data_IF_242681125817
#
_entry.id   IF_242681125817
#
_cell.length_a   1.000
_cell.length_b   1.000
_cell.length_c   1.000
_cell.angle_alpha   90.00
_cell.angle_beta   90.00
_cell.angle_gamma   90.00
#
_symmetry.space_group_name_H-M   'P 1'
#
loop_
_entity.id
_entity.type
_entity.pdbx_description
1 polymer ?
#
# COMPACT_ATOMS: atom_id res chain seq x y z
N UNK A 1 12.05 46.04 -72.43
CA UNK A 1 11.91 45.01 -71.34
C UNK A 1 10.82 44.97 -70.94
N UNK A 2 10.04 44.20 -70.85
CA UNK A 2 8.62 43.22 -70.62
C UNK A 2 8.90 42.59 -69.43
N UNK A 3 8.26 42.85 -68.06
CA UNK A 3 8.45 42.01 -66.95
C UNK A 3 6.61 41.37 -67.55
N UNK A 4 6.82 39.59 -66.95
CA UNK A 4 5.51 39.08 -66.98
C UNK A 4 5.01 39.03 -65.75
N UNK A 5 3.51 38.91 -65.40
CA UNK A 5 2.87 39.26 -64.38
C UNK A 5 2.89 37.48 -63.86
N UNK A 6 3.75 37.33 -62.07
CA UNK A 6 3.96 36.40 -61.84
C UNK A 6 2.08 36.17 -61.64
N UNK A 7 1.75 35.43 -62.29
CA UNK A 7 0.41 34.42 -62.01
C UNK A 7 0.22 33.35 -60.98
N UNK A 8 -0.52 34.07 -60.03
CA UNK A 8 -1.08 33.34 -58.61
C UNK A 8 -2.16 32.60 -59.00
N UNK A 9 -1.79 31.63 -59.22
CA UNK A 9 -2.62 30.54 -59.80
C UNK A 9 -2.85 29.99 -58.07
N UNK A 10 -3.43 30.26 -57.52
CA UNK A 10 -4.16 29.35 -56.24
C UNK A 10 -4.95 28.24 -56.63
N UNK A 11 -4.11 27.24 -57.22
CA UNK A 11 -4.93 26.10 -57.38
C UNK A 11 -5.89 25.85 -56.06
N UNK A 12 -7.09 26.31 -56.55
CA UNK A 12 -8.77 25.75 -55.59
C UNK A 12 -8.57 23.98 -55.24
N UNK A 13 -8.23 23.88 -54.40
CA UNK A 13 -8.57 22.50 -53.52
C UNK A 13 -9.66 22.36 -53.20
N UNK A 14 -10.27 22.01 -54.16
CA UNK A 14 -11.44 21.07 -54.37
C UNK A 14 -11.45 19.42 -54.65
N UNK A 15 -12.48 18.95 -53.49
CA UNK A 15 -12.89 17.56 -53.42
C UNK A 15 -11.65 16.74 -52.68
N UNK A 16 -11.10 16.98 -51.39
CA UNK A 16 -11.42 16.09 -50.66
C UNK A 16 -11.57 16.52 -49.13
N UNK A 17 -13.13 16.65 -48.34
CA UNK A 17 -13.41 17.03 -47.70
C UNK A 17 -14.07 15.72 -47.00
N UNK A 18 -14.03 15.09 -47.05
CA UNK A 18 -14.70 13.57 -47.16
C UNK A 18 -13.79 13.09 -46.01
N UNK A 19 -12.60 13.02 -46.16
CA UNK A 19 -11.68 12.23 -45.62
C UNK A 19 -10.57 12.63 -44.50
N UNK A 20 -11.34 14.38 -44.72
CA UNK A 20 -11.13 15.18 -43.03
C UNK A 20 -12.17 14.75 -41.86
N UNK A 21 -13.18 14.80 -42.24
CA UNK A 21 -14.43 14.34 -41.51
C UNK A 21 -14.11 12.80 -41.34
N UNK A 22 -14.02 11.83 -42.06
CA UNK A 22 -13.78 10.93 -41.59
C UNK A 22 -12.23 10.38 -40.63
N UNK A 23 -11.30 10.95 -40.85
CA UNK A 23 -10.26 11.08 -40.06
C UNK A 23 -10.70 11.35 -38.49
N UNK A 24 -11.49 12.99 -38.57
CA UNK A 24 -11.86 13.47 -37.03
C UNK A 24 -12.63 12.36 -36.64
N UNK A 25 -14.06 11.99 -37.23
CA UNK A 25 -15.11 10.87 -36.48
C UNK A 25 -13.76 10.15 -35.83
N UNK A 26 -12.86 8.89 -36.67
CA UNK A 26 -11.97 7.92 -36.32
C UNK A 26 -11.32 8.42 -35.11
N UNK A 27 -10.28 9.58 -35.10
CA UNK A 27 -9.88 10.19 -33.79
C UNK A 27 -10.98 10.46 -33.25
N UNK A 28 -11.79 10.77 -32.87
CA UNK A 28 -12.91 11.39 -32.04
C UNK A 28 -13.28 9.77 -31.04
N UNK A 29 -13.32 8.40 -32.46
CA UNK A 29 -13.99 7.38 -31.52
C UNK A 29 -12.54 7.06 -30.60
N UNK A 30 -11.97 6.49 -31.18
CA UNK A 30 -10.59 6.01 -30.51
C UNK A 30 -10.31 6.98 -29.48
N UNK A 31 -10.31 8.12 -29.42
CA UNK A 31 -10.26 8.59 -27.99
C UNK A 31 -11.01 8.55 -27.28
N UNK A 32 -12.40 8.36 -27.43
CA UNK A 32 -13.53 8.11 -26.49
C UNK A 32 -13.06 6.54 -26.17
N UNK A 33 -13.35 5.45 -27.16
CA UNK A 33 -12.76 4.33 -26.60
C UNK A 33 -11.19 4.22 -25.33
N UNK A 34 -10.17 4.77 -25.60
CA UNK A 34 -9.61 5.26 -24.82
C UNK A 34 -9.71 5.53 -23.64
N UNK A 35 -10.09 6.54 -23.59
CA UNK A 35 -10.85 7.39 -22.41
C UNK A 35 -11.39 6.55 -21.44
N UNK A 36 -12.56 5.70 -22.05
CA UNK A 36 -13.46 4.65 -21.65
C UNK A 36 -12.40 3.60 -20.64
N UNK A 37 -11.43 3.10 -21.22
CA UNK A 37 -10.82 2.03 -21.18
C UNK A 37 -9.64 2.35 -19.93
N UNK A 38 -9.03 3.74 -19.90
CA UNK A 38 -8.08 4.08 -19.18
C UNK A 38 -9.39 4.30 -17.58
N UNK A 39 -10.69 4.80 -18.16
CA UNK A 39 -11.52 5.08 -16.72
C UNK A 39 -12.05 3.32 -16.01
N UNK A 40 -12.22 2.70 -16.39
CA UNK A 40 -12.62 1.33 -16.38
C UNK A 40 -11.39 0.22 -15.69
N UNK A 41 -9.89 0.56 -16.45
CA UNK A 41 -8.89 0.06 -15.85
C UNK A 41 -8.31 0.69 -14.35
N UNK A 42 -8.88 2.38 -14.50
CA UNK A 42 -8.47 3.03 -12.81
C UNK A 42 -9.19 2.86 -11.86
N UNK A 43 -10.92 2.30 -12.42
CA UNK A 43 -11.87 2.18 -11.40
C UNK A 43 -11.39 0.69 -10.58
N UNK A 44 -10.99 -0.89 -11.59
CA UNK A 44 -10.43 -1.73 -11.03
C UNK A 44 -9.56 -1.81 -10.41
N UNK A 45 -8.79 -0.59 -10.78
CA UNK A 45 -7.55 -0.79 -10.00
C UNK A 45 -7.66 -0.14 -8.59
N UNK A 46 -8.41 1.12 -8.48
CA UNK A 46 -8.86 1.47 -6.86
C UNK A 46 -9.69 0.65 -6.38
N UNK A 47 -10.13 -0.38 -7.34
CA UNK A 47 -11.12 -1.39 -6.10
C UNK A 47 -10.30 -2.60 -5.71
N UNK A 48 -8.87 -3.42 -6.33
CA UNK A 48 -8.23 -3.96 -5.68
C UNK A 48 -7.35 -3.23 -4.78
N UNK A 49 -6.91 -2.00 -4.75
CA UNK A 49 -6.04 -1.41 -3.60
C UNK A 49 -7.14 -1.48 -2.20
N UNK A 50 -8.03 -1.03 -3.15
CA UNK A 50 -9.20 -1.34 -1.33
C UNK A 50 -9.27 -2.16 -1.15
N UNK A 51 -9.77 -3.37 -1.55
CA UNK A 51 -10.14 -4.22 -1.13
C UNK A 51 -8.46 -4.63 -0.35
N UNK A 52 -7.33 -4.89 -0.72
CA UNK A 52 -6.24 -5.10 0.04
C UNK A 52 -6.23 -4.27 0.81
N UNK A 53 -6.07 -2.93 1.26
CA UNK A 53 -6.41 -2.18 2.21
C UNK A 53 -7.23 -2.52 3.43
N UNK A 54 -8.64 -2.99 2.78
CA UNK A 54 -9.68 -3.31 3.63
C UNK A 54 -8.87 -4.57 4.80
N UNK A 55 -8.29 -5.78 3.65
CA UNK A 55 -7.81 -6.67 4.55
C UNK A 55 -7.16 -6.85 5.50
N UNK A 56 -6.28 -6.12 5.42
CA UNK A 56 -5.04 -5.59 6.13
C UNK A 56 -5.38 -4.84 7.15
N UNK A 57 -5.90 -3.96 7.16
CA UNK A 57 -7.08 -3.21 8.25
C UNK A 57 -7.61 -4.25 9.14
N UNK A 58 -8.23 -4.91 8.49
CA UNK A 58 -8.97 -5.95 9.68
C UNK A 58 -7.75 -7.04 9.80
N UNK A 59 -6.56 -7.04 9.19
CA UNK A 59 -6.04 -8.03 9.80
C UNK A 59 -5.44 -7.12 11.16
N UNK A 60 -4.86 -6.31 10.98
CA UNK A 60 -4.17 -4.84 12.08
C UNK A 60 -5.34 -5.12 13.01
N UNK A 61 -6.78 -4.88 13.29
CA UNK A 61 -7.51 -4.77 14.20
C UNK A 61 -7.47 -6.21 14.61
N UNK A 62 -7.94 -7.74 13.84
CA UNK A 62 -7.92 -8.92 14.58
C UNK A 62 -6.35 -9.00 15.45
N UNK A 63 -5.22 -8.82 14.97
CA UNK A 63 -3.76 -8.99 16.06
C UNK A 63 -4.21 -8.04 17.24
N UNK A 64 -4.84 -6.49 16.68
CA UNK A 64 -4.69 -5.91 18.20
C UNK A 64 -5.36 -6.03 19.59
N UNK A 65 -6.90 -6.68 18.54
CA UNK A 65 -7.91 -7.30 19.79
C UNK A 65 -7.09 -8.43 20.33
N UNK A 66 -6.09 -9.28 19.38
CA UNK A 66 -5.03 -10.82 20.21
C UNK A 66 -4.51 -10.15 21.42
N UNK A 67 -3.51 -9.04 21.15
CA UNK A 67 -2.66 -8.81 21.80
C UNK A 67 -2.88 -8.02 22.81
N UNK A 68 -4.31 -7.64 22.81
CA UNK A 68 -5.05 -7.19 24.19
C UNK A 68 -5.64 -7.86 25.25
N UNK A 69 -6.19 -9.30 24.12
CA UNK A 69 -6.89 -10.39 25.38
C UNK A 69 -5.64 -11.45 25.49
N UNK A 70 -4.37 -11.08 25.31
CA UNK A 70 -2.93 -11.75 25.78
C UNK A 70 -2.84 -10.85 26.94
N UNK A 71 -2.45 -9.97 26.91
CA UNK A 71 -2.32 -8.73 28.08
C UNK A 71 -3.64 -9.07 29.10
N UNK A 72 -4.89 -9.21 28.98
CA UNK A 72 -5.25 -9.54 30.16
C UNK A 72 -5.24 -10.77 30.57
N UNK A 73 -4.93 -11.82 30.06
CA UNK A 73 -4.53 -13.32 30.49
C UNK A 73 -3.18 -13.21 31.50
N UNK A 74 -2.16 -12.40 31.00
CA UNK A 74 -0.94 -12.17 31.39
C UNK A 74 -1.38 -11.31 32.80
N UNK A 75 -1.90 -10.84 33.02
CA UNK A 75 -3.04 -10.14 34.38
C UNK A 75 -3.44 -10.80 35.15
N UNK A 76 -4.55 -11.81 34.49
CA UNK A 76 -5.43 -13.04 35.10
C UNK A 76 -5.25 -14.36 34.27
N UNK A 77 -4.75 -15.11 34.87
CA UNK A 77 -4.29 -16.74 33.82
C UNK A 77 -5.81 -17.18 33.83
N UNK A 78 -6.84 -17.06 34.56
CA UNK A 78 -8.09 -17.79 34.75
C UNK A 78 -9.25 -17.07 33.99
N UNK A 79 -8.80 -15.81 33.39
CA UNK A 79 -9.79 -15.41 32.53
C UNK A 79 -10.09 -15.91 31.34
N UNK A 80 -11.23 -16.40 31.37
CA UNK A 80 -12.57 -16.99 30.21
C UNK A 80 -13.67 -16.09 29.84
N UNK A 81 -13.61 -15.91 28.78
CA UNK A 81 -15.05 -15.06 27.80
C UNK A 81 -14.34 -14.82 26.98
N UNK A 82 -15.56 -13.40 26.64
CA UNK A 82 -15.83 -12.60 25.21
C UNK A 82 -15.08 -11.45 25.49
N UNK A 83 -14.06 -10.82 24.88
CA UNK A 83 -13.62 -9.71 25.27
C UNK A 83 -13.78 -8.84 23.91
N UNK A 84 -13.94 -7.75 23.93
CA UNK A 84 -14.98 -6.69 22.99
C UNK A 84 -14.03 -5.30 23.51
N UNK A 85 -13.78 -4.96 22.29
CA UNK A 85 -13.09 -3.57 22.51
C UNK A 85 -14.16 -2.70 21.83
N UNK A 86 -14.49 -1.73 22.99
CA UNK A 86 -15.66 -0.36 22.29
C UNK A 86 -14.81 0.61 21.38
N UNK A 87 -13.37 0.87 21.58
CA UNK A 87 -12.89 1.61 20.88
C UNK A 87 -12.27 1.08 19.64
N UNK A 88 -12.52 -0.22 19.37
CA UNK A 88 -12.29 -0.39 17.91
C UNK A 88 -12.64 -0.45 16.66
N UNK A 89 -11.81 0.15 15.49
CA UNK A 89 -13.04 0.66 14.33
C UNK A 89 -14.13 -0.50 13.71
N UNK A 90 -13.74 -1.53 14.51
CA UNK A 90 -15.13 -2.35 14.18
C UNK A 90 -15.65 -2.84 15.24
N UNK A 91 -16.69 -2.13 15.27
CA UNK A 91 -17.97 -1.96 16.99
C UNK A 91 -18.58 -3.49 16.94
N UNK A 92 -18.43 -4.16 16.36
CA UNK A 92 -18.88 -5.88 16.55
C UNK A 92 -17.59 -6.58 16.26
N UNK A 93 -16.33 -6.39 16.50
CA UNK A 93 -15.32 -7.05 17.08
C UNK A 93 -15.48 -7.75 18.31
N UNK A 94 -14.76 -9.17 18.60
CA UNK A 94 -14.61 -9.65 19.23
C UNK A 94 -13.54 -10.57 19.56
N UNK A 95 -13.31 -11.18 20.75
CA UNK A 95 -12.21 -12.11 20.83
C UNK A 95 -12.49 -13.33 21.95
N UNK A 96 -12.81 -14.47 21.67
CA UNK A 96 -13.10 -15.27 22.49
C UNK A 96 -11.94 -16.20 22.95
N UNK A 97 -11.95 -15.96 24.26
CA UNK A 97 -10.54 -16.70 24.71
C UNK A 97 -11.20 -18.01 25.88
N UNK A 98 -10.78 -18.94 25.36
CA UNK A 98 -11.07 -20.22 25.61
C UNK A 98 -9.49 -21.32 25.92
N UNK A 99 -9.75 -21.76 27.44
CA UNK A 99 -8.64 -22.54 27.94
C UNK A 99 -8.96 -24.13 27.69
N UNK A 100 -7.95 -24.38 26.88
CA UNK A 100 -7.99 -26.19 26.44
C UNK A 100 -7.56 -26.74 27.58
N UNK A 101 -6.45 -26.41 27.75
CA UNK A 101 -5.93 -27.49 29.00
C UNK A 101 -6.04 -26.18 30.14
N UNK A 102 -4.68 -26.91 31.01
CA UNK A 102 -4.40 -26.06 32.00
C UNK A 102 -2.80 -25.08 31.84
N UNK A 103 -2.67 -25.33 30.32
CA UNK A 103 -1.15 -24.50 29.86
C UNK A 103 -1.34 -24.60 28.31
N UNK A 104 -2.65 -24.77 27.70
CA UNK A 104 -3.10 -24.28 26.92
C UNK A 104 -4.04 -23.25 26.69
N UNK A 105 -4.09 -22.18 26.08
CA UNK A 105 -5.60 -21.38 26.14
C UNK A 105 -5.51 -20.95 24.31
N UNK A 106 -6.76 -20.97 24.04
CA UNK A 106 -6.92 -20.94 22.68
C UNK A 106 -7.38 -19.48 22.44
N UNK A 107 -7.02 -18.11 21.56
CA UNK A 107 -7.70 -16.90 21.50
C UNK A 107 -8.07 -16.92 20.54
N UNK A 108 -9.38 -16.49 19.46
CA UNK A 108 -9.84 -16.18 18.08
C UNK A 108 -10.54 -15.27 18.51
N UNK A 109 -9.94 -14.52 17.28
CA UNK A 109 -10.44 -12.98 16.77
C UNK A 109 -11.67 -13.17 15.91
N UNK A 110 -12.66 -12.70 16.32
CA UNK A 110 -13.68 -12.44 15.17
C UNK A 110 -13.87 -10.81 14.59
N UNK A 111 -14.17 -10.54 14.06
CA UNK A 111 -14.59 -9.05 13.23
C UNK A 111 -15.66 -8.83 13.08
N UNK A 112 -16.79 -9.90 12.89
CA UNK A 112 -18.56 -9.94 12.82
C UNK A 112 -18.79 -10.54 13.50
N UNK A 113 -19.82 -9.91 14.67
CA UNK A 113 -20.74 -10.88 15.37
C UNK A 113 -21.63 -11.97 14.32
N UNK A 114 -21.28 -13.36 14.96
CA UNK A 114 -21.88 -14.58 14.28
C UNK A 114 -20.92 -14.67 13.01
N UNK A 115 -19.36 -14.47 13.51
CA UNK A 115 -18.81 -15.24 12.05
C UNK A 115 -18.21 -16.83 12.84
N UNK A 116 -18.32 -17.33 12.12
CA UNK A 116 -17.72 -18.80 11.78
C UNK A 116 -16.00 -19.29 11.95
N UNK A 117 -15.78 -17.92 11.15
CA UNK A 117 -14.33 -18.38 10.71
C UNK A 117 -13.61 -17.20 11.23
N UNK A 118 -12.49 -17.38 12.15
CA UNK A 118 -12.12 -16.48 12.71
C UNK A 118 -11.22 -15.93 12.12
N UNK A 119 -10.58 -14.34 12.24
CA UNK A 119 -9.96 -13.36 11.18
C UNK A 119 -8.43 -14.18 11.93
N UNK A 120 -8.02 -14.24 12.72
CA UNK A 120 -6.65 -14.46 13.59
C UNK A 120 -7.07 -15.43 14.94
N UNK A 121 -6.51 -16.65 14.53
CA UNK A 121 -6.08 -17.70 15.89
C UNK A 121 -5.01 -18.11 16.43
N UNK A 122 -4.44 -17.89 17.79
CA UNK A 122 -3.62 -17.99 18.50
C UNK A 122 -3.43 -19.14 19.63
N UNK A 123 -3.02 -20.54 19.93
CA UNK A 123 -2.55 -20.59 21.09
C UNK A 123 -1.52 -20.33 22.02
N UNK A 124 -1.97 -20.30 22.96
CA UNK A 124 -0.69 -19.67 24.10
C UNK A 124 -0.47 -20.57 24.63
N UNK A 125 0.76 -20.75 25.41
CA UNK A 125 1.39 -21.47 26.51
C UNK A 125 1.23 -20.25 27.31
N UNK A 126 0.78 -21.18 28.52
CA UNK A 126 0.89 -20.50 29.67
C UNK A 126 1.95 -20.62 30.66
N UNK A 127 3.05 -19.87 30.95
CA UNK A 127 4.12 -20.28 31.88
C UNK A 127 4.42 -20.57 32.73
N UNK A 128 3.55 -21.97 33.17
CA UNK A 128 3.87 -22.19 34.68
C UNK A 128 4.58 -23.98 34.60
N UNK A 129 5.32 -24.15 33.69
CA UNK A 129 6.47 -25.41 33.63
C UNK A 129 7.38 -25.17 33.03
N UNK A 130 8.15 -25.05 34.20
CA UNK A 130 9.27 -25.26 33.46
C UNK A 130 10.79 -24.81 32.73
N UNK A 131 10.21 -23.64 31.61
CA UNK A 131 11.31 -23.52 30.28
C UNK A 131 11.49 -22.04 30.50
N UNK A 132 12.26 -21.32 31.11
CA UNK A 132 12.61 -19.81 31.75
C UNK A 132 14.12 -20.02 30.43
N UNK A 133 13.97 -20.48 29.30
CA UNK A 133 14.66 -21.24 28.20
C UNK A 133 14.37 -20.08 26.90
N UNK A 134 13.41 -18.95 26.75
CA UNK A 134 12.56 -18.90 25.65
C UNK A 134 12.45 -17.58 25.66
N UNK A 135 13.63 -16.71 26.02
CA UNK A 135 13.89 -15.46 25.78
C UNK A 135 14.90 -15.76 24.89
N UNK A 136 15.15 -15.32 23.69
CA UNK A 136 16.59 -15.15 23.41
C UNK A 136 16.98 -14.57 24.02
N UNK A 137 18.78 -15.14 24.32
CA UNK A 137 19.44 -13.94 25.02
C UNK A 137 19.27 -13.38 24.06
N UNK A 138 19.44 -11.82 24.23
CA UNK A 138 20.13 -11.13 23.64
C UNK A 138 21.55 -11.29 23.49
N UNK A 139 22.01 -11.93 22.38
CA UNK A 139 23.73 -12.27 22.48
C UNK A 139 23.74 -11.03 22.06
N UNK A 140 24.58 -9.86 23.16
CA UNK A 140 24.87 -9.09 23.07
C UNK A 140 26.29 -8.85 21.98
N UNK A 141 25.95 -8.70 20.80
CA UNK A 141 26.36 -9.07 19.51
C UNK A 141 27.14 -7.33 19.68
N UNK A 142 27.61 -7.29 20.53
CA UNK A 142 28.80 -6.05 20.82
C UNK A 142 29.83 -5.75 18.94
N UNK A 143 28.95 -6.20 18.41
CA UNK A 143 29.25 -5.98 16.78
C UNK A 143 28.50 -4.66 15.82
N UNK A 144 28.55 -3.43 17.19
CA UNK A 144 29.09 -2.20 16.84
C UNK A 144 30.30 -1.80 15.69
N UNK A 145 30.04 -1.66 14.37
CA UNK A 145 31.87 -1.22 14.10
C UNK A 145 32.47 -0.45 14.59
N UNK A 146 33.53 -0.40 15.42
CA UNK A 146 34.94 0.33 15.95
C UNK A 146 34.74 1.23 14.48
N UNK A 147 34.30 2.48 15.13
CA UNK A 147 34.90 3.20 14.34
C UNK A 147 36.22 3.71 14.45
N UNK A 148 36.89 3.00 13.79
CA UNK A 148 38.20 3.38 13.70
C UNK A 148 38.58 3.13 12.36
N UNK A 149 38.00 4.06 11.19
CA UNK A 149 38.61 4.62 10.24
C UNK A 149 38.06 5.67 9.88
N UNK A 150 39.37 6.85 9.99
CA UNK A 150 39.32 8.33 10.17
C UNK A 150 39.63 8.68 8.18
N UNK A 151 39.92 8.11 7.59
CA UNK A 151 40.34 7.89 6.61
C UNK A 151 39.47 7.42 5.39
N UNK A 152 39.01 8.69 4.59
CA UNK A 152 38.12 8.58 2.95
C UNK A 152 36.85 8.04 3.06
N UNK A 153 36.54 9.53 3.27
CA UNK A 153 35.03 9.88 2.23
C UNK A 153 35.27 10.47 1.30
N UNK A 154 34.30 10.49 0.06
CA UNK A 154 34.77 10.66 -1.02
C UNK A 154 33.61 12.07 -0.98
N UNK A 155 33.04 12.90 -0.42
CA UNK A 155 32.17 14.01 -0.16
C UNK A 155 33.06 14.99 0.56
N UNK A 156 34.18 15.99 0.13
CA UNK A 156 34.09 17.04 -0.02
C UNK A 156 32.74 17.91 -0.16
N UNK A 157 32.62 18.59 0.76
CA UNK A 157 31.51 19.56 0.79
C UNK A 157 31.83 20.64 0.33
N UNK A 158 31.57 20.92 -1.11
CA UNK A 158 32.20 22.08 -1.52
C UNK A 158 31.11 23.12 -1.59
N UNK A 159 31.68 24.02 -0.75
CA UNK A 159 30.56 25.09 -0.30
C UNK A 159 30.58 26.12 -1.28
N UNK A 160 30.39 26.05 -2.54
CA UNK A 160 30.67 27.18 -3.52
C UNK A 160 29.91 27.01 -5.04
N UNK A 161 28.88 26.35 -4.75
CA UNK A 161 27.95 26.55 -6.08
C UNK A 161 26.86 26.86 -6.27
N UNK A 162 26.60 27.87 -6.79
CA UNK A 162 25.32 29.09 -6.76
C UNK A 162 24.38 27.44 -6.85
N UNK A 163 22.80 27.92 -6.84
CA UNK A 163 21.75 27.47 -7.25
C UNK A 163 21.60 26.84 -8.53
N UNK A 164 21.22 25.47 -9.16
CA UNK A 164 20.04 25.34 -9.94
C UNK A 164 19.76 23.85 -9.73
N UNK A 165 18.62 23.96 -9.42
CA UNK A 165 17.40 23.00 -9.48
C UNK A 165 17.45 22.13 -10.44
N UNK A 166 16.98 20.40 -10.42
CA UNK A 166 16.81 20.08 -11.69
C UNK A 166 15.48 19.81 -11.96
N UNK A 167 15.07 21.06 -13.31
CA UNK A 167 13.57 21.15 -13.15
C UNK A 167 13.91 20.48 -14.81
N UNK A 168 12.04 19.78 -14.80
CA UNK A 168 11.68 20.06 -15.67
C UNK A 168 12.37 19.55 -17.37
N UNK A 169 12.20 18.04 -17.44
CA UNK A 169 12.40 17.89 -18.96
C UNK A 169 11.38 18.21 -20.11
N UNK A 170 11.71 19.47 -20.26
CA UNK A 170 10.90 19.48 -21.66
C UNK A 170 11.76 19.69 -22.79
N UNK A 171 11.80 18.69 -23.79
CA UNK A 171 12.23 18.79 -25.25
C UNK A 171 11.99 17.29 -26.49
N UNK A 172 10.66 17.40 -26.79
CA UNK A 172 10.66 17.83 -28.39
C UNK A 172 12.04 18.07 -29.12
N UNK A 173 11.96 16.88 -29.51
CA UNK A 173 12.67 16.92 -31.15
C UNK A 173 11.59 17.72 -32.46
N UNK A 174 11.71 18.36 -32.73
CA UNK A 174 11.20 18.95 -34.30
C UNK A 174 13.04 17.97 -35.96
#
# INVERSE_FOLDING_TARGET
>A
MVDPPISCRSKRAKCRSGSALLLCTLVAAVLSMSAITILRSSEVAIARVDAERCAVQGRHAAEGLLQRAVAQLELNPNLSGIIVDPDSPFQSAYCVVQPIDKTHISVSAYLYKGSTMPAVSQTIELAGSDDDSRWPRRDDDSRWPRRDDDSKWPWKYDSNRKTTWPGFNSGRRW
#
